data_IF_400948625096
#
_entry.id   IF_400948625096
#
_cell.length_a   1.000
_cell.length_b   1.000
_cell.length_c   1.000
_cell.angle_alpha   90.00
_cell.angle_beta   90.00
_cell.angle_gamma   90.00
#
_symmetry.space_group_name_H-M   'P 1'
#
loop_
_entity.id
_entity.type
_entity.pdbx_description
1 polymer ?
#
# COMPACT_ATOMS: atom_id res chain seq x y z
N UNK A 1 36.40 -51.06 27.38
CA UNK A 1 36.17 -50.58 26.17
C UNK A 1 37.70 -49.88 25.50
N UNK A 2 38.36 -50.30 25.09
CA UNK A 2 39.40 -49.49 24.99
C UNK A 2 38.88 -49.38 23.37
N UNK A 3 39.20 -47.54 22.90
CA UNK A 3 38.80 -46.83 21.90
C UNK A 3 39.99 -46.76 21.56
N UNK A 4 39.66 -46.49 19.58
CA UNK A 4 40.43 -47.26 18.93
C UNK A 4 41.37 -45.79 18.73
N UNK A 5 42.44 -45.21 18.34
CA UNK A 5 43.35 -43.97 18.11
C UNK A 5 43.71 -44.31 16.70
N UNK A 6 42.82 -43.26 16.07
CA UNK A 6 43.11 -43.40 14.68
C UNK A 6 44.70 -42.20 14.30
N UNK A 7 45.57 -43.11 13.62
CA UNK A 7 46.90 -41.78 13.65
C UNK A 7 46.39 -40.97 12.26
N UNK A 8 46.82 -39.96 12.53
CA UNK A 8 46.76 -38.02 11.29
C UNK A 8 47.26 -38.70 10.80
N UNK A 9 46.70 -38.24 9.19
CA UNK A 9 46.92 -38.75 8.08
C UNK A 9 48.32 -37.67 7.83
N UNK A 10 49.77 -38.21 7.04
CA UNK A 10 50.89 -37.71 7.03
C UNK A 10 50.70 -36.67 5.87
N UNK A 11 50.69 -35.47 6.09
CA UNK A 11 50.56 -34.39 5.66
C UNK A 11 51.61 -34.20 4.36
N UNK A 12 51.36 -33.79 3.19
CA UNK A 12 52.33 -33.68 2.16
C UNK A 12 52.50 -32.32 2.57
N UNK A 13 54.25 -32.06 2.24
CA UNK A 13 54.75 -30.31 2.74
C UNK A 13 54.26 -29.40 2.49
N UNK A 14 54.07 -28.55 3.49
CA UNK A 14 53.87 -27.01 3.44
C UNK A 14 54.47 -26.93 5.28
N UNK A 15 55.73 -26.22 4.86
CA UNK A 15 56.35 -25.32 6.38
C UNK A 15 55.24 -24.60 6.97
N UNK A 16 55.79 -24.84 8.57
CA UNK A 16 55.07 -24.15 8.92
C UNK A 16 55.57 -24.85 10.72
N UNK A 17 56.81 -24.88 11.51
CA UNK A 17 57.37 -25.34 12.63
C UNK A 17 56.35 -24.85 13.59
N UNK A 18 55.36 -25.38 14.14
CA UNK A 18 54.94 -25.52 15.51
C UNK A 18 55.14 -26.63 16.31
N UNK A 19 56.19 -26.17 17.66
CA UNK A 19 56.34 -26.99 18.44
C UNK A 19 55.31 -26.43 19.51
N UNK A 20 55.21 -27.58 20.17
CA UNK A 20 54.00 -27.18 21.58
C UNK A 20 54.89 -26.23 22.62
N UNK A 21 54.37 -24.64 22.71
CA UNK A 21 54.74 -23.83 23.26
C UNK A 21 53.77 -23.89 24.59
N UNK A 22 54.30 -23.30 25.52
CA UNK A 22 53.94 -23.67 26.83
C UNK A 22 53.19 -21.76 27.06
N UNK A 23 52.27 -21.36 25.75
CA UNK A 23 51.89 -20.22 26.05
C UNK A 23 50.46 -20.35 26.15
N UNK A 24 49.56 -19.76 26.58
CA UNK A 24 47.86 -19.42 27.02
C UNK A 24 48.10 -19.02 25.59
N UNK A 25 47.02 -19.96 24.87
CA UNK A 25 46.88 -19.10 23.64
C UNK A 25 44.85 -18.51 24.00
N UNK A 26 45.12 -17.13 24.02
CA UNK A 26 43.96 -16.76 24.07
C UNK A 26 43.38 -16.15 22.33
N UNK A 27 42.36 -17.32 22.20
CA UNK A 27 41.67 -16.95 20.66
C UNK A 27 40.67 -15.70 21.02
N UNK A 28 40.29 -14.97 19.63
CA UNK A 28 39.97 -13.85 19.43
C UNK A 28 38.57 -14.33 19.01
N UNK A 29 37.35 -14.85 20.03
CA UNK A 29 36.15 -15.15 19.32
C UNK A 29 35.09 -14.28 19.52
N UNK A 30 34.50 -13.82 18.37
CA UNK A 30 33.40 -13.30 17.87
C UNK A 30 31.78 -13.85 18.13
N UNK A 31 30.98 -13.53 18.50
CA UNK A 31 29.84 -14.36 18.71
C UNK A 31 28.79 -13.05 17.51
N UNK A 32 28.60 -13.95 16.60
CA UNK A 32 27.44 -13.11 15.86
C UNK A 32 25.93 -13.99 15.93
N UNK A 33 25.42 -12.97 16.84
CA UNK A 33 23.71 -13.56 17.40
C UNK A 33 23.02 -12.87 16.24
N UNK A 34 22.02 -13.84 15.89
CA UNK A 34 20.84 -13.33 14.59
C UNK A 34 19.95 -12.66 15.94
N UNK A 35 18.72 -11.89 15.39
CA UNK A 35 18.06 -11.64 16.41
C UNK A 35 16.91 -11.89 17.06
N UNK A 36 17.06 -13.49 16.60
CA UNK A 36 15.89 -14.33 17.09
C UNK A 36 16.76 -15.06 18.23
N UNK A 37 18.01 -15.53 18.01
CA UNK A 37 18.97 -16.24 19.40
C UNK A 37 19.18 -14.62 20.71
N UNK A 38 19.32 -13.78 20.49
CA UNK A 38 18.90 -12.79 21.06
C UNK A 38 17.51 -12.60 21.70
N UNK A 39 16.84 -12.63 21.27
CA UNK A 39 15.08 -12.63 22.18
C UNK A 39 14.82 -13.87 23.08
N UNK A 40 15.63 -15.35 21.85
CA UNK A 40 15.50 -16.60 23.17
C UNK A 40 16.35 -16.64 24.17
N UNK A 41 17.37 -16.19 24.18
CA UNK A 41 18.08 -16.11 25.37
C UNK A 41 17.46 -14.99 26.56
N UNK A 42 17.03 -13.85 26.22
CA UNK A 42 16.36 -13.17 27.20
C UNK A 42 14.90 -14.14 27.88
N UNK A 43 14.26 -14.75 26.81
CA UNK A 43 13.44 -15.60 27.41
C UNK A 43 13.57 -17.13 27.87
N UNK A 44 14.28 -17.74 27.84
CA UNK A 44 14.73 -18.59 28.70
C UNK A 44 14.44 -18.72 29.72
N UNK A 45 14.71 -17.92 31.03
CA UNK A 45 14.40 -17.99 31.90
C UNK A 45 13.21 -17.50 32.55
N UNK A 46 12.25 -17.17 31.57
CA UNK A 46 11.04 -16.68 31.59
C UNK A 46 10.18 -17.48 31.54
N UNK A 47 9.31 -17.77 32.56
CA UNK A 47 8.18 -18.93 32.36
C UNK A 47 7.02 -18.50 31.21
N UNK A 48 7.28 -17.68 30.14
CA UNK A 48 6.44 -17.35 29.32
C UNK A 48 5.49 -18.42 28.66
N UNK A 49 3.90 -18.29 28.72
CA UNK A 49 3.01 -18.99 28.09
C UNK A 49 3.50 -18.96 26.63
N UNK A 50 2.90 -19.77 26.01
CA UNK A 50 3.25 -20.24 24.54
C UNK A 50 2.66 -19.12 23.79
N UNK A 51 2.54 -17.86 24.15
CA UNK A 51 2.37 -16.65 23.67
C UNK A 51 3.59 -15.89 22.50
N UNK A 52 4.38 -16.44 23.08
CA UNK A 52 5.84 -15.98 22.17
C UNK A 52 5.50 -16.56 20.26
N UNK A 53 5.12 -17.20 20.44
CA UNK A 53 4.29 -17.75 18.64
C UNK A 53 3.69 -16.84 18.25
N UNK A 54 2.39 -16.88 19.13
CA UNK A 54 1.46 -16.04 18.28
C UNK A 54 1.29 -14.68 18.47
N UNK A 55 2.36 -13.18 19.37
CA UNK A 55 2.50 -11.81 19.00
C UNK A 55 3.72 -11.57 17.98
N UNK A 56 4.02 -12.14 17.47
CA UNK A 56 4.94 -11.68 15.66
C UNK A 56 3.51 -11.26 15.10
N UNK A 57 2.38 -11.21 15.62
CA UNK A 57 1.00 -10.81 14.92
C UNK A 57 1.24 -9.33 14.41
N UNK A 58 1.65 -9.00 13.66
CA UNK A 58 1.81 -7.67 12.34
C UNK A 58 1.36 -6.48 13.71
N UNK A 59 2.19 -6.03 14.12
CA UNK A 59 2.09 -4.46 14.31
C UNK A 59 1.64 -3.58 13.04
N UNK A 60 0.52 -3.36 12.86
CA UNK A 60 0.58 -2.83 11.45
C UNK A 60 0.26 -1.21 11.98
N UNK A 61 1.59 -1.23 11.88
CA UNK A 61 1.95 0.90 12.09
C UNK A 61 1.51 1.10 10.63
N UNK A 62 -0.14 2.07 10.85
CA UNK A 62 -0.69 2.72 9.55
C UNK A 62 -0.21 3.92 9.57
N UNK A 63 1.20 4.37 9.17
CA UNK A 63 1.47 5.84 8.51
C UNK A 63 0.32 6.28 7.66
N UNK A 64 -0.23 7.50 7.46
CA UNK A 64 -0.75 8.20 6.50
C UNK A 64 0.38 8.69 5.79
N UNK A 65 0.35 8.32 4.22
CA UNK A 65 1.33 8.52 3.14
C UNK A 65 0.44 9.78 2.64
N UNK A 66 1.15 10.91 2.04
CA UNK A 66 0.39 12.00 1.32
C UNK A 66 0.03 11.33 0.00
N UNK A 67 -1.09 11.12 -0.38
CA UNK A 67 -1.99 10.41 -1.55
C UNK A 67 -1.05 11.01 -2.85
N UNK A 68 -0.02 12.01 -3.25
CA UNK A 68 0.39 12.74 -4.48
C UNK A 68 -0.50 14.08 -5.14
N UNK A 69 -2.09 13.58 -5.14
CA UNK A 69 -2.88 14.12 -5.48
C UNK A 69 -3.23 15.33 -4.91
N UNK A 70 -3.92 16.55 -5.12
CA UNK A 70 -4.82 17.76 -4.89
C UNK A 70 -6.23 17.68 -5.34
N UNK A 71 -6.82 18.22 -4.92
CA UNK A 71 -8.32 18.65 -5.37
C UNK A 71 -8.43 19.72 -6.53
N UNK A 72 -7.65 20.42 -6.33
CA UNK A 72 -7.51 22.11 -6.82
C UNK A 72 -5.67 22.02 -7.40
N UNK A 73 -5.20 23.01 -8.29
CA UNK A 73 -4.03 23.38 -8.42
C UNK A 73 -3.51 22.94 -10.04
N UNK A 74 -1.97 22.67 -10.17
CA UNK A 74 -1.83 22.31 -11.43
C UNK A 74 -2.20 21.13 -11.84
N UNK A 75 -2.64 20.83 -13.03
CA UNK A 75 -3.13 19.56 -13.73
C UNK A 75 -2.25 18.81 -13.49
N UNK A 76 -1.17 18.58 -13.53
CA UNK A 76 -0.38 17.79 -13.12
C UNK A 76 -0.40 17.03 -11.64
N UNK A 77 -1.28 17.74 -11.13
CA UNK A 77 -1.49 17.19 -9.37
C UNK A 77 -2.89 17.06 -9.30
N UNK A 78 -3.77 16.45 -10.75
CA UNK A 78 -4.87 16.61 -10.32
C UNK A 78 -5.36 14.82 -10.43
N UNK A 79 -5.81 14.53 -9.82
CA UNK A 79 -6.56 13.18 -10.08
C UNK A 79 -7.73 12.82 -10.83
N UNK A 80 -7.50 12.65 -11.93
CA UNK A 80 -8.62 12.51 -13.01
C UNK A 80 -10.05 11.54 -12.64
N UNK A 81 -9.38 10.42 -12.31
CA UNK A 81 -10.18 9.38 -11.29
C UNK A 81 -11.27 9.42 -10.69
N UNK A 82 -11.07 10.15 -9.35
CA UNK A 82 -11.28 11.32 -8.13
C UNK A 82 -12.37 12.79 -8.46
N UNK A 83 -11.71 13.36 -9.63
CA UNK A 83 -12.64 14.01 -10.63
C UNK A 83 -14.20 13.75 -11.24
N UNK A 84 -13.40 12.52 -11.80
CA UNK A 84 -14.63 12.22 -13.00
C UNK A 84 -15.63 11.66 -11.82
N UNK A 85 -15.28 11.16 -10.94
CA UNK A 85 -16.01 10.50 -10.32
C UNK A 85 -17.06 11.02 -9.22
N UNK A 86 -16.45 12.17 -8.50
CA UNK A 86 -17.39 13.69 -8.12
C UNK A 86 -18.01 13.92 -8.73
N UNK A 87 -17.46 14.50 -10.21
CA UNK A 87 -18.06 15.10 -11.39
C UNK A 87 -19.37 14.18 -11.78
N UNK A 88 -19.53 12.96 -11.43
CA UNK A 88 -20.64 12.01 -11.79
C UNK A 88 -21.63 12.31 -10.70
N UNK A 89 -21.13 11.80 -9.55
CA UNK A 89 -21.76 11.94 -8.04
C UNK A 89 -22.62 13.29 -7.75
N UNK A 90 -22.73 14.02 -8.56
CA UNK A 90 -23.27 15.42 -8.30
C UNK A 90 -23.89 15.40 -9.80
N UNK A 91 -23.90 14.69 -10.92
CA UNK A 91 -24.77 14.66 -11.81
C UNK A 91 -26.00 13.90 -11.01
N UNK A 92 -25.70 12.64 -10.33
CA UNK A 92 -26.76 11.99 -9.86
C UNK A 92 -27.16 12.77 -8.97
N UNK A 93 -26.61 13.18 -7.83
CA UNK A 93 -27.50 14.18 -6.70
C UNK A 93 -28.13 15.22 -7.35
N UNK A 94 -27.86 16.06 -8.27
CA UNK A 94 -28.44 17.52 -8.82
C UNK A 94 -29.89 16.60 -9.96
N UNK A 95 -29.68 15.78 -10.03
CA UNK A 95 -30.58 14.88 -11.09
C UNK A 95 -30.65 15.84 -12.65
N UNK A 96 -29.51 16.31 -12.49
CA UNK A 96 -28.82 17.18 -13.92
C UNK A 96 -29.60 15.92 -15.18
N UNK A 97 -30.06 16.83 -16.07
CA UNK A 97 -31.11 16.10 -17.18
C UNK A 97 -30.06 15.56 -18.28
N UNK A 98 -30.52 14.84 -18.74
CA UNK A 98 -29.45 14.09 -20.17
C UNK A 98 -29.28 15.18 -21.10
N UNK A 99 -28.32 15.01 -21.96
CA UNK A 99 -28.23 15.68 -22.76
C UNK A 99 -29.31 15.66 -24.09
N UNK A 100 -29.85 14.16 -24.34
CA UNK A 100 -31.20 13.82 -25.18
C UNK A 100 -32.72 14.23 -24.54
N UNK A 101 -32.47 14.87 -23.25
CA UNK A 101 -33.84 15.72 -22.56
C UNK A 101 -33.62 17.22 -22.96
N UNK A 102 -32.44 17.75 -22.81
CA UNK A 102 -32.39 19.27 -23.29
C UNK A 102 -32.43 19.32 -24.63
N UNK A 103 -31.84 17.84 -25.65
CA UNK A 103 -32.20 18.45 -27.06
C UNK A 103 -33.54 18.52 -27.31
N UNK A 104 -34.25 17.32 -27.18
CA UNK A 104 -35.77 17.26 -26.96
C UNK A 104 -36.99 18.76 -26.43
N UNK A 105 -36.09 18.81 -25.25
CA UNK A 105 -36.92 20.23 -24.75
C UNK A 105 -36.75 21.42 -25.56
N UNK A 106 -35.59 21.96 -26.03
CA UNK A 106 -34.96 22.95 -26.91
C UNK A 106 -35.70 22.63 -28.73
N UNK A 107 -35.64 21.12 -29.18
CA UNK A 107 -36.27 21.02 -30.36
C UNK A 107 -37.83 21.10 -30.30
N UNK A 108 -38.57 21.24 -28.78
CA UNK A 108 -40.08 21.35 -28.71
C UNK A 108 -40.52 22.64 -28.60
N UNK A 109 -39.23 23.39 -28.41
CA UNK A 109 -39.62 25.17 -28.67
C UNK A 109 -39.35 25.52 -29.61
N UNK A 110 -38.51 24.79 -30.20
CA UNK A 110 -38.31 25.27 -31.75
C UNK A 110 -39.64 24.81 -32.74
N UNK A 111 -40.21 23.83 -32.50
CA UNK A 111 -41.05 23.81 -33.38
C UNK A 111 -42.63 24.29 -32.97
N UNK A 112 -42.63 24.89 -31.78
CA UNK A 112 -43.74 25.68 -31.01
C UNK A 112 -43.74 27.32 -31.65
N UNK A 113 -42.34 27.86 -31.79
CA UNK A 113 -41.87 29.22 -32.50
C UNK A 113 -41.86 28.86 -33.78
N UNK A 114 -41.86 28.22 -34.51
CA UNK A 114 -41.77 28.06 -36.00
C UNK A 114 -43.91 27.99 -36.34
N UNK A 115 -44.76 27.44 -35.71
CA UNK A 115 -46.16 27.95 -35.51
C UNK A 115 -46.50 29.47 -35.33
N UNK A 116 -47.58 29.90 -35.53
CA UNK A 116 -48.21 30.65 -35.67
C UNK A 116 -48.80 31.76 -34.42
N UNK A 117 -48.04 32.23 -33.86
CA UNK A 117 -48.43 32.63 -31.80
C UNK A 117 -49.68 32.56 -31.57
N UNK A 118 -50.18 31.65 -30.73
CA UNK A 118 -51.43 31.53 -29.98
C UNK A 118 -51.11 31.59 -28.26
N UNK A 119 -52.28 32.47 -27.93
CA UNK A 119 -51.84 32.17 -26.36
C UNK A 119 -51.59 31.21 -26.20
N UNK A 120 -51.95 29.95 -25.84
CA UNK A 120 -51.85 28.43 -25.43
C UNK A 120 -50.22 28.33 -25.77
N UNK A 121 -49.96 28.77 -26.93
CA UNK A 121 -48.62 27.93 -27.53
C UNK A 121 -47.68 29.19 -26.76
N UNK A 122 -47.71 30.14 -26.55
CA UNK A 122 -46.82 31.18 -25.70
C UNK A 122 -46.93 30.65 -24.35
N UNK A 123 -47.93 30.36 -23.55
CA UNK A 123 -48.09 30.24 -22.14
C UNK A 123 -46.94 28.85 -22.08
N UNK A 124 -46.84 27.79 -23.12
CA UNK A 124 -46.37 26.11 -23.84
C UNK A 124 -45.11 26.71 -23.60
N UNK A 125 -44.71 27.58 -24.15
CA UNK A 125 -42.96 27.63 -24.16
C UNK A 125 -42.37 28.62 -23.05
N UNK A 126 -43.66 28.91 -22.55
CA UNK A 126 -43.03 30.01 -20.69
C UNK A 126 -42.74 28.47 -20.63
N UNK A 127 -43.53 28.28 -20.09
CA UNK A 127 -43.63 26.78 -19.26
C UNK A 127 -42.25 25.64 -19.35
N UNK A 128 -42.29 25.46 -20.50
CA UNK A 128 -40.73 24.69 -21.14
C UNK A 128 -38.92 25.82 -20.75
N UNK A 129 -39.53 26.85 -20.34
CA UNK A 129 -38.26 27.71 -20.01
C UNK A 129 -37.61 28.02 -18.82
N UNK A 130 -38.79 27.82 -17.78
CA UNK A 130 -38.63 27.71 -16.41
C UNK A 130 -37.92 26.28 -16.49
#
# INVERSE_FOLDING_TARGET
NAGDLVPKPSGGGGAGASAPGTTESEDDFRFVLSREEVLELFFEDLELPDLVKLSLKQILSFKPKRAGFAASGAPTNINVGRTMRNSHGRRIALRRPKRAEVEALAQQIADLEAKPPNAKTHERIVALRE
#
